data_IF_361167676137
#
_entry.id   IF_361167676137
#
_cell.length_a   1.000
_cell.length_b   1.000
_cell.length_c   1.000
_cell.angle_alpha   90.00
_cell.angle_beta   90.00
_cell.angle_gamma   90.00
#
_symmetry.space_group_name_H-M   'P 1'
#
loop_
_entity.id
_entity.type
_entity.pdbx_description
1 polymer ?
#
# COMPACT_ATOMS: atom_id res chain seq x y z
N UNK A 1 13.40 -39.64 -33.92
CA UNK A 1 12.54 -38.69 -34.91
C UNK A 1 12.39 -37.12 -34.34
N UNK A 2 11.97 -36.18 -35.53
CA UNK A 2 12.08 -34.97 -34.48
C UNK A 2 10.22 -35.28 -34.14
N UNK A 3 9.66 -34.51 -33.15
CA UNK A 3 8.31 -34.69 -32.68
C UNK A 3 7.85 -33.08 -33.02
N UNK A 4 7.24 -33.31 -34.29
CA UNK A 4 7.14 -32.01 -34.86
C UNK A 4 6.02 -31.38 -34.15
N UNK A 5 5.36 -32.26 -33.40
CA UNK A 5 4.04 -31.72 -32.28
C UNK A 5 4.93 -31.50 -31.06
N UNK A 6 5.91 -30.91 -30.57
CA UNK A 6 6.66 -30.63 -29.44
C UNK A 6 6.00 -29.42 -29.18
N UNK A 7 5.44 -28.91 -27.88
CA UNK A 7 5.00 -27.85 -26.98
C UNK A 7 5.82 -28.50 -25.62
N UNK A 8 6.65 -27.01 -25.44
CA UNK A 8 7.05 -26.55 -24.58
C UNK A 8 5.86 -26.29 -23.18
N UNK A 9 6.13 -27.60 -22.09
CA UNK A 9 5.37 -27.08 -21.25
C UNK A 9 6.28 -25.83 -20.19
N UNK A 10 5.47 -24.89 -19.58
CA UNK A 10 6.32 -24.03 -18.36
C UNK A 10 6.75 -24.47 -17.20
N UNK A 11 5.73 -25.59 -17.05
CA UNK A 11 6.14 -26.54 -15.37
C UNK A 11 7.37 -26.84 -15.60
N UNK A 12 8.24 -27.15 -16.58
CA UNK A 12 9.72 -27.57 -16.97
C UNK A 12 10.73 -26.30 -16.48
N UNK A 13 10.22 -25.20 -17.04
CA UNK A 13 10.81 -23.96 -16.40
C UNK A 13 10.72 -23.54 -14.95
N UNK A 14 8.68 -23.91 -14.75
CA UNK A 14 8.51 -23.09 -13.58
C UNK A 14 9.53 -24.28 -12.36
N UNK A 15 9.13 -25.05 -12.24
CA UNK A 15 9.73 -26.21 -11.29
C UNK A 15 11.66 -26.40 -11.58
N UNK A 16 11.91 -25.72 -10.49
CA UNK A 16 13.69 -26.38 -10.21
C UNK A 16 13.72 -27.47 -10.59
N UNK A 17 13.61 -28.91 -9.77
CA UNK A 17 14.03 -30.16 -9.62
C UNK A 17 13.60 -30.86 -11.07
N UNK A 18 14.50 -31.27 -11.88
CA UNK A 18 14.21 -32.17 -12.80
C UNK A 18 13.66 -33.67 -12.10
N UNK A 19 13.29 -34.72 -12.86
CA UNK A 19 13.04 -35.74 -12.81
C UNK A 19 13.93 -36.91 -12.29
N UNK A 20 14.89 -36.37 -11.99
CA UNK A 20 16.31 -37.12 -12.11
C UNK A 20 16.74 -36.62 -10.56
N UNK A 21 16.50 -35.04 -10.22
CA UNK A 21 16.68 -34.86 -9.08
C UNK A 21 15.54 -34.95 -7.87
N UNK A 22 14.07 -35.11 -8.15
CA UNK A 22 13.14 -35.40 -8.18
C UNK A 22 13.49 -37.04 -7.46
N UNK A 23 13.45 -37.80 -8.25
CA UNK A 23 13.99 -39.32 -7.47
C UNK A 23 14.76 -39.24 -6.75
N UNK A 24 15.89 -39.02 -6.63
CA UNK A 24 17.18 -38.50 -5.61
C UNK A 24 16.36 -38.00 -4.21
N UNK A 25 15.94 -37.25 -4.28
CA UNK A 25 15.21 -36.42 -2.78
C UNK A 25 13.95 -37.28 -2.27
N UNK A 26 13.04 -38.22 -3.27
CA UNK A 26 12.40 -39.53 -3.33
C UNK A 26 12.97 -39.97 -2.33
N UNK A 27 14.09 -40.89 -2.82
CA UNK A 27 15.03 -41.59 -2.30
C UNK A 27 15.34 -41.42 -0.76
N UNK A 28 16.24 -40.11 -0.56
CA UNK A 28 16.23 -39.45 0.34
C UNK A 28 15.63 -40.06 1.57
N UNK A 29 14.05 -39.52 1.04
CA UNK A 29 13.33 -39.39 1.78
C UNK A 29 12.19 -41.11 2.08
N UNK A 30 13.09 -41.82 1.97
CA UNK A 30 12.64 -43.28 2.07
C UNK A 30 11.06 -43.52 1.11
N UNK A 31 10.47 -42.83 0.23
CA UNK A 31 9.46 -42.86 -0.47
C UNK A 31 9.57 -43.42 -2.07
N UNK A 32 8.45 -43.94 -2.53
CA UNK A 32 8.87 -44.36 -3.82
C UNK A 32 8.39 -43.60 -5.23
N UNK A 33 7.76 -42.69 -4.72
CA UNK A 33 7.06 -41.36 -5.55
C UNK A 33 6.13 -40.39 -4.96
N UNK A 34 5.91 -39.69 -5.63
CA UNK A 34 5.37 -38.74 -5.09
C UNK A 34 4.18 -38.34 -4.55
N UNK A 35 3.30 -39.25 -4.96
CA UNK A 35 2.12 -39.79 -4.73
C UNK A 35 2.11 -40.48 -3.26
N UNK A 36 3.33 -41.24 -3.10
CA UNK A 36 3.48 -41.94 -2.02
C UNK A 36 3.33 -40.38 -0.34
N UNK A 37 4.74 -39.59 -1.13
CA UNK A 37 4.83 -38.39 -0.81
C UNK A 37 3.07 -38.07 0.24
N UNK A 38 2.66 -37.30 -1.03
CA UNK A 38 1.95 -36.44 -0.51
C UNK A 38 0.59 -37.60 0.17
N UNK A 39 0.58 -38.77 -0.16
CA UNK A 39 -0.90 -39.81 0.91
C UNK A 39 -0.08 -39.65 2.30
N UNK A 40 1.00 -39.85 2.80
CA UNK A 40 1.71 -39.29 3.54
C UNK A 40 1.47 -38.02 4.80
N UNK A 41 1.46 -37.31 3.55
CA UNK A 41 1.75 -35.80 3.85
C UNK A 41 0.27 -35.25 4.28
N UNK A 42 -0.77 -35.24 2.99
CA UNK A 42 -1.98 -34.61 3.61
C UNK A 42 -2.94 -35.43 3.57
N UNK A 43 -3.45 -35.28 4.40
CA UNK A 43 -4.80 -36.25 5.55
C UNK A 43 -5.78 -36.57 3.96
N UNK A 44 -6.56 -37.41 3.94
CA UNK A 44 -6.82 -37.94 2.50
C UNK A 44 -8.57 -37.52 2.95
N UNK A 45 -9.11 -37.55 4.16
CA UNK A 45 -10.54 -37.05 4.29
C UNK A 45 -10.64 -35.14 3.95
N UNK A 46 -9.43 -34.64 3.70
CA UNK A 46 -9.32 -33.19 3.15
C UNK A 46 -9.03 -33.36 1.76
N UNK A 47 -8.85 -34.29 1.16
CA UNK A 47 -8.48 -34.04 -0.27
C UNK A 47 -9.14 -34.42 -1.28
N UNK A 48 -8.79 -33.16 -2.42
CA UNK A 48 -9.96 -33.21 -3.50
C UNK A 48 -9.81 -34.34 -4.49
N UNK A 49 -11.32 -34.74 -4.03
CA UNK A 49 -11.77 -36.36 -5.17
C UNK A 49 -11.48 -36.04 -6.11
N UNK A 50 -11.19 -35.20 -7.17
CA UNK A 50 -10.96 -34.78 -8.48
C UNK A 50 -9.63 -33.73 -8.69
N UNK A 51 -9.54 -33.99 -9.79
CA UNK A 51 -8.36 -33.05 -10.49
C UNK A 51 -9.27 -31.90 -10.94
N UNK A 52 -8.35 -30.43 -10.73
CA UNK A 52 -9.05 -29.37 -10.99
C UNK A 52 -9.32 -29.51 -12.34
N UNK A 53 -10.49 -28.96 -12.26
CA UNK A 53 -11.72 -28.67 -14.02
C UNK A 53 -10.63 -27.16 -14.68
N UNK A 54 -9.73 -27.35 -15.14
CA UNK A 54 -8.91 -26.53 -16.01
C UNK A 54 -9.12 -26.61 -17.59
N UNK A 55 -8.60 -25.11 -18.36
CA UNK A 55 -8.54 -25.36 -19.67
C UNK A 55 -7.36 -25.87 -19.86
N UNK A 56 -7.05 -26.62 -21.10
CA UNK A 56 -5.96 -27.14 -21.41
C UNK A 56 -4.20 -26.46 -21.45
N UNK A 57 -3.44 -26.78 -20.21
CA UNK A 57 -1.85 -25.51 -20.47
C UNK A 57 -2.12 -25.32 -21.41
N UNK A 58 -1.50 -23.94 -21.60
CA UNK A 58 -0.94 -23.41 -22.90
C UNK A 58 0.72 -23.49 -23.00
N UNK A 59 1.65 -23.14 -24.04
CA UNK A 59 2.89 -22.50 -23.64
C UNK A 59 3.42 -20.83 -23.53
N UNK A 60 4.26 -21.16 -23.34
CA UNK A 60 4.50 -19.57 -22.85
C UNK A 60 3.77 -18.53 -23.88
N UNK A 61 4.26 -19.14 -25.59
CA UNK A 61 4.28 -18.48 -26.72
C UNK A 61 3.07 -17.92 -26.90
N UNK A 62 2.43 -19.11 -26.69
CA UNK A 62 0.62 -19.07 -27.11
C UNK A 62 -0.40 -18.38 -25.53
N UNK A 63 0.61 -18.45 -24.84
CA UNK A 63 -0.34 -17.46 -23.48
C UNK A 63 0.33 -16.09 -23.99
N UNK A 64 1.41 -15.62 -23.90
CA UNK A 64 1.58 -14.39 -24.43
C UNK A 64 0.76 -12.91 -25.87
N UNK A 65 0.72 -14.48 -26.98
CA UNK A 65 -0.07 -14.07 -27.78
C UNK A 65 -1.68 -14.02 -27.14
N UNK A 66 -2.41 -15.14 -26.15
CA UNK A 66 -4.10 -15.33 -25.88
C UNK A 66 -3.84 -13.75 -24.95
N UNK A 67 -2.88 -13.41 -24.43
CA UNK A 67 -3.67 -12.01 -23.21
C UNK A 67 -2.97 -10.78 -24.00
N UNK A 68 -2.34 -10.61 -25.18
CA UNK A 68 -2.41 -10.05 -26.44
C UNK A 68 -3.42 -9.58 -27.03
N UNK A 69 -4.11 -10.79 -27.02
CA UNK A 69 -5.67 -10.96 -28.12
C UNK A 69 -6.59 -10.13 -26.94
N UNK A 70 -6.42 -10.57 -25.77
CA UNK A 70 -7.21 -9.98 -24.29
C UNK A 70 -7.36 -8.51 -24.18
N UNK A 71 -5.99 -8.00 -23.84
CA UNK A 71 -5.50 -7.06 -24.46
C UNK A 71 -5.90 -5.48 -25.40
N UNK A 72 -5.94 -6.38 -26.39
CA UNK A 72 -6.27 -5.43 -27.69
C UNK A 72 -7.69 -4.86 -27.75
N UNK A 73 -8.58 -5.63 -26.53
CA UNK A 73 -10.22 -5.28 -26.91
C UNK A 73 -10.06 -4.12 -25.57
N UNK A 74 -9.29 -3.98 -24.88
CA UNK A 74 -9.50 -2.42 -23.95
C UNK A 74 -9.31 -1.26 -24.84
N UNK A 75 -9.78 -0.12 -24.36
CA UNK A 75 -9.93 1.21 -25.54
C UNK A 75 -9.24 2.08 -24.56
N UNK A 76 -8.16 2.34 -25.26
CA UNK A 76 -7.46 3.76 -24.12
C UNK A 76 -7.53 4.75 -24.63
N UNK A 77 -8.27 5.81 -23.77
CA UNK A 77 -8.83 6.85 -24.01
C UNK A 77 -7.44 8.05 -23.14
N UNK A 78 -7.65 9.08 -23.56
CA UNK A 78 -7.34 10.06 -22.80
C UNK A 78 -8.30 10.83 -21.68
N UNK A 79 -8.20 9.74 -20.34
CA UNK A 79 -9.15 9.80 -19.27
C UNK A 79 -9.01 11.59 -18.51
N UNK A 80 -9.25 11.89 -18.76
CA UNK A 80 -9.70 13.47 -17.60
C UNK A 80 -10.25 13.16 -16.54
N UNK A 81 -10.94 12.14 -15.82
CA UNK A 81 -12.25 12.02 -15.01
C UNK A 81 -11.40 12.43 -13.65
N UNK A 82 -9.85 12.14 -13.45
CA UNK A 82 -9.40 12.54 -12.16
C UNK A 82 -9.60 11.45 -11.06
N UNK A 83 -10.42 11.80 -10.12
CA UNK A 83 -10.72 10.73 -8.89
C UNK A 83 -9.63 10.51 -8.20
N UNK A 84 -8.48 10.85 -8.38
CA UNK A 84 -7.23 10.44 -7.75
C UNK A 84 -6.14 9.69 -8.41
N UNK A 85 -6.61 9.77 -9.90
CA UNK A 85 -5.93 9.27 -10.83
C UNK A 85 -5.82 9.64 -11.79
N UNK A 86 -4.10 10.08 -12.48
CA UNK A 86 -3.76 10.84 -13.21
C UNK A 86 -3.05 10.71 -14.40
N UNK A 87 -3.37 10.57 -15.42
CA UNK A 87 -1.92 10.00 -16.40
C UNK A 87 -0.82 10.51 -16.64
N UNK A 88 0.10 9.94 -16.71
CA UNK A 88 1.88 9.96 -17.03
C UNK A 88 2.37 9.23 -17.70
N UNK A 89 3.40 10.31 -17.74
CA UNK A 89 4.70 9.64 -18.59
C UNK A 89 5.15 8.78 -17.47
N UNK A 90 5.41 7.63 -17.61
CA UNK A 90 6.13 6.69 -17.02
C UNK A 90 7.70 6.90 -17.22
N UNK A 91 9.09 7.65 -16.73
CA UNK A 91 10.22 7.63 -17.40
C UNK A 91 10.91 6.21 -17.61
N UNK A 92 10.95 6.05 -19.43
CA UNK A 92 11.28 4.99 -19.66
C UNK A 92 12.81 4.25 -19.02
N UNK A 93 13.71 4.97 -18.39
CA UNK A 93 14.79 4.52 -17.42
C UNK A 93 14.32 4.12 -16.20
N UNK A 94 12.89 4.27 -15.46
CA UNK A 94 12.43 3.43 -14.40
C UNK A 94 11.80 2.27 -14.58
N UNK A 95 10.82 2.80 -15.84
CA UNK A 95 10.42 1.54 -16.43
C UNK A 95 11.57 0.19 -16.64
N UNK A 96 12.34 0.55 -17.68
CA UNK A 96 13.29 -0.72 -18.06
C UNK A 96 14.34 -1.26 -17.08
N UNK A 97 14.76 -0.81 -16.13
CA UNK A 97 15.63 -0.55 -14.75
C UNK A 97 15.50 -1.02 -13.55
N UNK A 98 13.99 -0.45 -13.32
CA UNK A 98 13.41 -0.66 -12.46
C UNK A 98 12.34 -1.72 -12.38
N UNK A 99 11.24 -1.11 -12.99
CA UNK A 99 9.75 -1.88 -13.39
C UNK A 99 10.09 -3.81 -13.70
N UNK A 100 10.68 -3.03 -14.92
CA UNK A 100 10.64 -4.61 -15.60
C UNK A 100 12.33 -5.48 -15.59
N UNK A 101 12.64 -5.11 -14.04
CA UNK A 101 14.44 -5.94 -13.82
C UNK A 101 14.03 -6.39 -12.56
N UNK A 102 13.88 -8.16 -12.66
CA UNK A 102 14.21 -9.07 -11.49
C UNK A 102 14.81 -8.79 -10.55
N UNK A 103 16.08 -7.70 -10.73
CA UNK A 103 16.93 -7.27 -9.64
C UNK A 103 15.95 -6.28 -8.04
N UNK A 104 15.22 -5.75 -8.89
CA UNK A 104 14.29 -4.96 -8.05
C UNK A 104 12.81 -5.40 -7.78
N UNK A 105 12.17 -6.36 -8.48
CA UNK A 105 11.00 -7.19 -8.19
C UNK A 105 11.18 -8.71 -7.24
N UNK A 106 11.96 -9.18 -7.56
CA UNK A 106 12.14 -10.64 -7.35
C UNK A 106 12.31 -10.71 -5.42
N UNK A 107 13.01 -9.67 -5.00
CA UNK A 107 13.21 -10.11 -3.31
C UNK A 107 11.99 -9.42 -2.57
N UNK A 108 11.69 -10.07 -1.31
CA UNK A 108 10.84 -9.41 -0.44
C UNK A 108 10.73 -8.20 0.62
N UNK A 109 10.34 -8.18 1.76
CA UNK A 109 10.15 -7.17 2.44
C UNK A 109 12.01 -7.52 2.78
N UNK A 110 12.20 -5.97 3.66
CA UNK A 110 13.77 -6.35 3.81
C UNK A 110 14.65 -6.50 5.62
N UNK A 111 14.27 -7.79 5.57
CA UNK A 111 13.86 -8.35 7.68
C UNK A 111 15.34 -8.15 7.48
N UNK A 112 16.24 -8.84 6.42
CA UNK A 112 17.71 -8.90 6.22
C UNK A 112 18.31 -7.71 5.98
N UNK A 113 18.46 -6.71 6.84
CA UNK A 113 18.91 -5.53 6.36
C UNK A 113 20.00 -5.27 5.86
N UNK A 114 21.10 -6.04 6.24
CA UNK A 114 22.29 -5.58 5.48
C UNK A 114 22.54 -5.99 3.92
N UNK A 115 21.82 -6.65 3.69
CA UNK A 115 21.49 -7.69 2.19
C UNK A 115 20.62 -6.35 1.80
N UNK A 116 20.25 -5.78 2.16
CA UNK A 116 18.71 -4.77 1.05
C UNK A 116 18.99 -3.57 1.24
N UNK A 117 20.27 -2.58 1.55
CA UNK A 117 20.34 -1.06 2.11
C UNK A 117 20.31 -0.71 0.72
N UNK A 118 19.91 -1.24 -0.62
CA UNK A 118 19.61 -0.29 -2.21
C UNK A 118 18.04 -0.11 -1.98
N UNK A 119 17.34 -0.85 -1.77
CA UNK A 119 15.88 -1.02 -1.23
C UNK A 119 15.69 0.07 -0.07
N UNK A 120 16.15 -0.08 0.50
CA UNK A 120 15.89 0.59 2.02
C UNK A 120 16.27 2.05 1.96
N UNK A 121 16.86 2.56 0.52
CA UNK A 121 17.50 3.27 0.53
C UNK A 121 16.04 4.41 -0.59
N UNK A 122 16.02 3.80 -1.09
CA UNK A 122 14.83 4.11 -2.14
C UNK A 122 13.52 3.98 -1.24
N UNK A 123 13.27 3.82 -0.42
CA UNK A 123 12.05 3.73 0.92
C UNK A 123 12.15 4.78 1.46
N UNK A 124 13.52 5.29 1.88
CA UNK A 124 14.10 6.30 3.08
C UNK A 124 13.73 7.80 2.19
N UNK A 125 14.24 7.68 0.58
CA UNK A 125 14.35 8.74 -0.04
C UNK A 125 12.38 9.18 -0.05
N UNK A 126 11.83 7.92 -0.59
CA UNK A 126 10.26 8.20 -1.09
C UNK A 126 9.90 8.57 1.08
N UNK A 127 9.95 8.23 1.72
CA UNK A 127 9.91 9.08 3.00
C UNK A 127 10.31 10.34 2.95
N UNK A 128 11.25 10.62 2.73
CA UNK A 128 11.78 11.99 2.66
C UNK A 128 11.37 13.12 2.07
N UNK A 129 10.75 12.53 0.67
CA UNK A 129 9.76 13.37 -0.66
C UNK A 129 8.57 13.58 -0.03
N UNK A 130 8.09 12.56 1.05
CA UNK A 130 6.79 12.70 1.59
C UNK A 130 6.77 14.20 2.30
N UNK A 131 7.98 13.91 3.64
CA UNK A 131 7.98 14.68 4.39
C UNK A 131 8.27 16.07 3.89
N UNK A 132 8.90 16.35 2.84
CA UNK A 132 9.49 17.47 2.36
C UNK A 132 7.69 18.36 1.68
N UNK A 133 7.09 17.16 1.13
CA UNK A 133 6.04 17.71 -0.02
C UNK A 133 4.95 17.99 1.10
N UNK A 134 4.46 17.22 2.15
CA UNK A 134 3.62 17.44 2.93
C UNK A 134 3.96 18.29 4.33
N UNK A 135 4.88 18.83 4.42
CA UNK A 135 5.35 19.59 5.77
C UNK A 135 5.56 18.93 6.74
N UNK A 136 5.81 17.61 7.07
CA UNK A 136 5.35 16.81 8.30
C UNK A 136 6.47 16.25 8.74
N UNK A 137 6.38 15.94 9.93
CA UNK A 137 8.05 15.58 10.28
C UNK A 137 8.27 13.53 10.53
N UNK A 138 7.29 12.96 9.91
CA UNK A 138 7.18 11.75 9.98
C UNK A 138 6.74 10.63 8.90
N UNK A 139 7.41 10.28 7.66
CA UNK A 139 6.39 9.53 6.72
C UNK A 139 6.59 7.83 7.08
N UNK A 140 5.84 7.11 6.46
CA UNK A 140 5.72 5.72 6.24
C UNK A 140 6.37 5.06 4.98
N UNK A 141 6.66 4.21 5.01
CA UNK A 141 7.44 3.19 3.60
C UNK A 141 6.21 2.48 2.81
N UNK A 142 5.29 3.59 2.90
CA UNK A 142 4.18 2.97 1.93
C UNK A 142 2.63 2.44 2.53
N UNK A 143 1.29 2.49 1.98
CA UNK A 143 0.30 2.38 1.80
C UNK A 143 -0.42 1.22 1.26
N UNK A 144 -1.37 0.89 1.27
CA UNK A 144 -2.30 0.15 -0.29
C UNK A 144 -2.97 1.11 -1.22
N UNK A 145 -3.87 2.24 -0.99
CA UNK A 145 -4.24 3.28 -1.72
C UNK A 145 -4.54 4.38 -0.66
N UNK A 146 -5.05 4.85 -1.58
CA UNK A 146 -5.25 6.61 -0.52
C UNK A 146 -6.75 6.45 0.32
N UNK A 147 -7.70 5.42 -0.08
CA UNK A 147 -9.06 5.60 0.33
C UNK A 147 -8.68 4.45 1.65
N UNK A 148 -7.63 3.09 1.79
CA UNK A 148 -7.52 2.94 2.84
C UNK A 148 -6.30 3.43 3.86
N UNK A 149 -5.77 4.58 3.09
CA UNK A 149 -4.30 5.45 3.69
C UNK A 149 -4.98 6.07 4.43
N UNK A 150 -6.54 7.00 3.98
CA UNK A 150 -7.65 7.72 4.97
C UNK A 150 -8.54 6.80 6.14
N UNK A 151 -8.50 5.96 5.99
CA UNK A 151 -9.23 4.71 7.05
C UNK A 151 -8.40 4.86 7.99
N UNK A 152 -6.52 4.53 7.66
CA UNK A 152 -5.67 3.87 8.37
C UNK A 152 -5.40 5.47 9.70
N UNK A 153 -5.84 6.38 9.21
CA UNK A 153 -5.57 8.03 9.94
C UNK A 153 -6.98 8.26 10.76
N UNK A 154 -8.01 7.60 10.42
CA UNK A 154 -9.32 7.70 11.21
C UNK A 154 -9.38 6.59 12.23
N UNK A 155 -8.23 5.46 12.30
CA UNK A 155 -8.18 4.87 13.17
C UNK A 155 -6.98 5.19 14.40
N UNK A 156 -5.84 5.54 13.39
CA UNK A 156 -4.78 6.14 14.27
C UNK A 156 -5.41 7.31 15.36
N UNK A 157 -5.89 8.66 14.59
CA UNK A 157 -6.78 9.40 15.33
C UNK A 157 -7.64 8.98 16.45
N UNK A 158 -8.29 8.01 15.82
CA UNK A 158 -9.70 7.42 17.31
C UNK A 158 -9.20 6.74 18.50
N UNK A 159 -7.64 6.13 17.89
CA UNK A 159 -6.64 5.89 18.97
C UNK A 159 -6.03 6.48 19.96
N UNK A 160 -5.68 7.82 19.04
CA UNK A 160 -4.59 8.84 19.85
C UNK A 160 -5.54 10.21 20.50
N UNK A 161 -7.22 10.34 19.76
CA UNK A 161 -7.69 11.13 20.79
C UNK A 161 -7.55 10.94 22.11
N UNK A 162 -7.91 12.49 22.74
CA UNK A 162 -7.64 13.06 23.83
C UNK A 162 -9.42 12.53 24.54
N UNK A 163 -9.93 13.28 23.85
CA UNK A 163 -12.10 12.65 23.94
C UNK A 163 -12.43 11.07 24.21
N UNK A 164 -12.27 10.49 25.21
CA UNK A 164 -12.57 9.01 24.96
C UNK A 164 -14.31 8.68 24.87
N UNK A 165 -15.04 9.76 24.66
CA UNK A 165 -16.41 9.81 24.41
C UNK A 165 -16.33 10.30 23.17
N UNK A 166 -15.02 10.93 22.01
CA UNK A 166 -15.73 11.47 20.80
C UNK A 166 -15.58 10.17 20.20
N UNK A 167 -16.44 10.27 19.17
CA UNK A 167 -16.66 9.10 18.30
C UNK A 167 -17.50 9.58 17.09
N UNK A 168 -17.40 10.60 16.45
CA UNK A 168 -17.53 10.86 15.59
C UNK A 168 -16.19 11.63 14.61
N UNK A 169 -16.01 11.14 12.92
CA UNK A 169 -14.96 11.42 12.23
C UNK A 169 -15.71 12.64 11.05
N UNK A 170 -15.52 13.47 11.10
CA UNK A 170 -16.33 14.81 9.91
C UNK A 170 -15.21 14.48 9.02
N UNK A 171 -15.98 13.97 7.62
CA UNK A 171 -15.87 13.51 6.80
C UNK A 171 -16.00 14.81 5.25
N UNK A 172 -15.32 15.73 5.06
CA UNK A 172 -15.72 16.43 3.81
C UNK A 172 -16.20 15.55 2.86
N UNK A 173 -17.81 16.02 2.34
CA UNK A 173 -18.72 16.10 1.35
C UNK A 173 -18.16 15.72 0.05
N UNK A 174 -16.56 16.90 0.17
CA UNK A 174 -16.16 16.86 -1.30
C UNK A 174 -14.98 16.23 -1.30
N UNK A 175 -14.87 14.92 -0.62
CA UNK A 175 -13.46 13.80 -0.73
C UNK A 175 -14.23 13.27 -1.84
N UNK A 176 -12.96 12.36 -2.35
CA UNK A 176 -13.33 11.16 -3.46
C UNK A 176 -14.33 10.37 -2.95
N UNK A 177 -15.35 10.06 -3.80
CA UNK A 177 -16.54 9.18 -3.62
C UNK A 177 -15.88 7.86 -2.99
N UNK A 178 -14.78 7.24 -3.62
CA UNK A 178 -14.27 5.96 -3.07
C UNK A 178 -13.47 5.92 -2.13
N UNK A 179 -12.94 7.14 -1.42
CA UNK A 179 -12.73 7.01 -0.05
C UNK A 179 -13.46 7.24 0.94
N UNK A 180 -14.39 7.98 0.93
CA UNK A 180 -15.39 7.75 1.65
C UNK A 180 -16.27 7.07 1.77
N UNK A 181 -16.55 5.99 0.86
CA UNK A 181 -17.23 4.63 1.09
C UNK A 181 -15.95 3.30 1.84
N UNK A 182 -14.47 3.86 1.52
CA UNK A 182 -13.56 2.94 1.86
C UNK A 182 -14.29 3.28 3.83
N UNK A 183 -13.97 4.89 3.88
CA UNK A 183 -14.43 5.05 5.35
C UNK A 183 -15.20 4.55 6.09
N UNK A 184 -16.28 4.54 5.57
CA UNK A 184 -17.39 3.97 5.92
C UNK A 184 -17.30 2.66 6.41
N UNK A 185 -16.83 1.89 5.21
CA UNK A 185 -16.66 0.54 5.29
C UNK A 185 -15.80 0.17 6.46
N UNK A 186 -14.83 1.07 6.97
CA UNK A 186 -13.63 0.73 7.59
C UNK A 186 -14.64 1.03 9.29
N UNK A 187 -15.01 2.73 9.48
CA UNK A 187 -15.95 2.99 10.27
C UNK A 187 -16.39 1.80 11.26
N UNK A 188 -17.55 1.01 10.74
CA UNK A 188 -18.35 -0.43 11.40
C UNK A 188 -17.52 -1.08 12.37
N UNK A 189 -16.46 -1.44 12.09
CA UNK A 189 -15.21 -2.32 12.91
C UNK A 189 -15.31 -1.78 14.04
N UNK A 190 -15.16 0.00 14.37
CA UNK A 190 -14.69 0.47 15.98
C UNK A 190 -16.41 1.29 16.06
N UNK A 191 -17.25 1.38 15.79
CA UNK A 191 -18.29 1.91 15.68
C UNK A 191 -18.26 3.06 16.00
N UNK A 192 -17.15 3.62 14.74
CA UNK A 192 -17.15 5.16 14.81
C UNK A 192 -18.39 5.72 13.64
N UNK A 193 -18.78 6.74 14.24
CA UNK A 193 -19.46 7.34 13.34
C UNK A 193 -18.67 8.39 12.51
N UNK A 194 -19.11 8.64 11.50
CA UNK A 194 -18.98 9.30 10.09
C UNK A 194 -19.95 10.59 9.84
N UNK A 195 -19.45 11.32 9.88
CA UNK A 195 -20.63 12.70 9.48
C UNK A 195 -19.88 13.73 8.15
N UNK A 196 -20.84 13.35 7.13
CA UNK A 196 -20.59 13.79 6.07
C UNK A 196 -21.36 15.17 5.62
N UNK A 197 -20.38 15.94 5.70
CA UNK A 197 -21.18 17.34 5.78
C UNK A 197 -20.21 18.76 5.05
N UNK A 198 -20.07 19.77 4.60
CA UNK A 198 -19.27 20.77 4.30
C UNK A 198 -18.27 20.89 5.73
N UNK A 199 -17.61 21.63 5.26
CA UNK A 199 -16.27 21.36 6.43
C UNK A 199 -16.59 22.76 6.96
N UNK A 200 -16.77 23.03 7.87
CA UNK A 200 -17.25 24.47 8.74
C UNK A 200 -16.72 24.28 10.42
N UNK A 201 -17.30 25.38 11.05
CA UNK A 201 -16.32 25.68 12.20
C UNK A 201 -17.87 25.14 13.25
N UNK A 202 -19.32 24.92 12.86
CA UNK A 202 -20.27 24.65 13.42
C UNK A 202 -20.16 23.13 13.53
N UNK A 203 -19.64 22.52 12.84
CA UNK A 203 -19.71 20.87 12.71
C UNK A 203 -18.46 20.77 13.71
N UNK A 204 -17.76 21.06 14.12
CA UNK A 204 -16.60 20.88 15.66
C UNK A 204 -17.04 20.80 16.89
N UNK A 205 -17.93 19.84 16.97
CA UNK A 205 -18.96 19.49 17.80
C UNK A 205 -17.92 18.67 18.93
N UNK A 206 -18.37 18.78 19.91
CA UNK A 206 -17.56 17.92 20.95
C UNK A 206 -17.56 16.45 21.15
N UNK A 207 -18.01 15.71 20.31
CA UNK A 207 -18.14 14.25 19.83
C UNK A 207 -17.26 14.30 18.87
N UNK A 208 -16.62 14.99 17.91
CA UNK A 208 -15.63 15.10 16.82
C UNK A 208 -14.37 14.82 17.29
N UNK A 209 -13.63 13.48 16.80
CA UNK A 209 -12.32 13.58 17.36
C UNK A 209 -11.50 13.70 16.26
N UNK A 210 -11.57 13.63 15.20
CA UNK A 210 -10.64 14.40 14.03
C UNK A 210 -11.55 14.65 12.48
N UNK A 211 -11.28 15.61 11.72
CA UNK A 211 -11.77 16.08 10.78
C UNK A 211 -10.91 15.52 9.72
N UNK A 212 -11.67 15.51 8.34
CA UNK A 212 -11.13 14.84 7.06
C UNK A 212 -11.16 15.94 5.89
N UNK A 213 -10.26 16.09 5.49
CA UNK A 213 -10.49 17.07 4.02
C UNK A 213 -9.74 16.46 2.89
N UNK A 214 -10.27 16.88 1.69
CA UNK A 214 -9.66 16.37 0.36
C UNK A 214 -9.05 17.98 -0.02
N UNK A 215 -7.48 18.07 -0.69
CA UNK A 215 -6.34 19.09 -0.75
C UNK A 215 -5.49 19.18 -2.21
N UNK A 216 -6.31 19.16 -3.12
CA UNK A 216 -7.54 19.76 -3.74
C UNK A 216 -8.79 19.06 -3.83
N UNK A 217 -9.77 19.86 -3.40
CA UNK A 217 -10.98 18.93 -3.56
C UNK A 217 -11.04 17.93 -4.47
N UNK A 218 -12.36 17.27 -3.87
CA UNK A 218 -12.34 16.34 -5.76
C UNK A 218 -12.88 17.13 -6.64
N UNK A 219 -13.79 18.33 -6.67
CA UNK A 219 -14.12 19.26 -8.08
C UNK A 219 -12.88 20.07 -8.16
N UNK A 220 -11.88 20.21 -7.93
CA UNK A 220 -10.80 20.83 -7.78
C UNK A 220 -10.53 22.03 -7.42
N UNK A 221 -11.53 22.25 -6.36
CA UNK A 221 -11.32 23.46 -5.54
C UNK A 221 -10.43 23.39 -4.62
N UNK A 222 -9.82 24.78 -4.20
CA UNK A 222 -8.88 24.67 -3.33
C UNK A 222 -9.20 25.27 -2.39
N UNK A 223 -8.89 25.48 -1.04
CA UNK A 223 -9.43 25.86 0.33
C UNK A 223 -8.28 26.10 1.47
N UNK A 224 -8.75 27.24 2.03
CA UNK A 224 -7.48 27.74 3.60
C UNK A 224 -8.12 26.95 4.15
N UNK A 225 -7.44 25.99 4.68
CA UNK A 225 -7.92 25.13 5.97
C UNK A 225 -7.28 26.02 7.62
N UNK A 226 -6.58 26.91 7.18
CA UNK A 226 -5.70 27.51 8.12
C UNK A 226 -6.87 27.68 9.21
N UNK A 227 -7.73 28.63 9.33
CA UNK A 227 -8.32 28.96 10.87
C UNK A 227 -9.59 27.70 10.82
N UNK A 228 -9.49 26.87 10.53
CA UNK A 228 -10.29 25.64 10.43
C UNK A 228 -9.48 24.96 11.28
N UNK A 229 -8.40 24.19 10.94
CA UNK A 229 -7.76 23.59 11.88
C UNK A 229 -7.06 24.31 13.33
N UNK A 230 -7.03 25.50 12.88
CA UNK A 230 -6.76 26.38 14.84
C UNK A 230 -8.16 26.12 15.52
N UNK A 231 -9.16 26.61 14.62
CA UNK A 231 -10.44 26.26 15.99
C UNK A 231 -10.77 24.43 15.98
N UNK A 232 -10.19 23.63 15.26
CA UNK A 232 -10.71 22.68 15.49
C UNK A 232 -9.42 22.13 16.67
N UNK A 233 -7.84 22.47 16.29
CA UNK A 233 -6.88 22.08 17.40
C UNK A 233 -6.96 23.28 18.94
N UNK A 234 -7.96 24.12 19.18
CA UNK A 234 -8.67 24.73 20.44
C UNK A 234 -9.58 23.91 20.87
N UNK A 235 -10.17 22.98 20.10
CA UNK A 235 -11.25 21.88 20.79
C UNK A 235 -10.68 20.23 20.60
N UNK A 236 -9.09 20.39 20.33
CA UNK A 236 -8.65 18.94 20.42
C UNK A 236 -9.31 17.73 19.41
N UNK A 237 -9.87 18.40 18.38
CA UNK A 237 -9.93 17.80 17.25
C UNK A 237 -8.69 18.15 16.46
N UNK A 238 -8.19 16.09 16.04
CA UNK A 238 -6.95 16.77 14.96
C UNK A 238 -7.16 16.49 13.53
N UNK A 239 -6.59 17.20 12.77
CA UNK A 239 -7.16 17.52 11.31
C UNK A 239 -6.20 16.50 10.49
N UNK A 240 -7.10 15.49 9.58
CA UNK A 240 -6.18 14.77 8.26
C UNK A 240 -6.47 15.18 6.88
N UNK A 241 -5.51 15.31 6.25
CA UNK A 241 -5.71 15.96 5.03
C UNK A 241 -5.42 14.55 3.41
N UNK A 242 -6.25 14.60 2.73
CA UNK A 242 -6.09 13.39 1.56
C UNK A 242 -5.77 14.98 0.80
N UNK A 243 -3.75 14.76 -0.07
CA UNK A 243 -3.94 15.81 -0.56
C UNK A 243 -2.90 14.99 -1.62
N UNK A 244 -3.38 16.03 -3.05
CA UNK A 244 -2.61 15.55 -4.20
C UNK A 244 -0.78 15.68 -4.62
N UNK A 245 0.51 14.66 -4.29
CA UNK A 245 1.80 15.27 -4.05
C UNK A 245 1.95 16.20 -4.78
N UNK A 246 1.47 16.20 -6.63
CA UNK A 246 1.89 17.04 -7.83
C UNK A 246 1.55 18.39 -7.17
N UNK A 247 0.46 18.71 -7.21
CA UNK A 247 -0.20 20.12 -6.06
C UNK A 247 0.63 20.62 -5.17
N UNK A 248 1.34 19.99 -3.76
CA UNK A 248 1.84 20.35 -2.96
C UNK A 248 3.30 20.84 -3.37
N UNK A 249 3.55 20.60 -5.01
CA UNK A 249 4.94 21.50 -5.62
C UNK A 249 4.67 22.90 -6.00
N UNK A 250 3.34 23.11 -5.50
CA UNK A 250 2.67 24.87 -5.90
C UNK A 250 2.26 25.26 -4.37
N UNK A 251 1.29 24.49 -3.87
CA UNK A 251 0.48 24.99 -2.93
C UNK A 251 0.95 24.60 -1.69
N UNK A 252 1.07 25.75 -0.47
CA UNK A 252 1.30 25.61 0.85
C UNK A 252 0.56 24.03 1.37
N UNK A 253 1.55 23.32 1.87
CA UNK A 253 1.33 21.92 2.31
C UNK A 253 0.76 22.26 3.45
N UNK A 254 -0.07 20.62 3.81
CA UNK A 254 -0.80 20.79 4.88
C UNK A 254 0.13 20.98 5.89
N UNK A 255 0.99 20.28 6.36
CA UNK A 255 1.59 20.38 7.97
C UNK A 255 2.08 21.99 8.25
N UNK A 256 1.74 22.98 7.21
CA UNK A 256 1.97 24.14 7.47
C UNK A 256 0.92 24.71 7.75
N UNK A 257 -0.04 24.62 7.20
CA UNK A 257 -1.52 25.19 7.68
C UNK A 257 -2.09 24.27 8.90
N UNK A 258 -1.69 23.06 9.74
CA UNK A 258 -2.05 22.62 10.46
C UNK A 258 -2.49 21.62 10.61
N UNK A 259 -2.63 20.71 9.75
CA UNK A 259 -2.71 19.16 9.77
C UNK A 259 -2.07 18.15 10.46
N UNK A 260 -2.75 17.39 10.65
CA UNK A 260 -1.88 16.36 11.74
C UNK A 260 -1.11 15.29 10.83
N UNK A 261 -2.22 14.84 10.15
CA UNK A 261 -2.02 13.58 9.25
C UNK A 261 -1.90 13.98 7.80
N UNK A 262 -1.39 13.74 6.87
CA UNK A 262 -1.39 13.77 5.45
C UNK A 262 -1.10 12.88 4.50
N UNK A 263 -2.57 12.00 4.13
CA UNK A 263 -2.43 10.82 2.91
C UNK A 263 -2.63 11.41 1.72
N UNK A 264 -2.38 10.21 0.78
CA UNK A 264 -2.22 10.84 -0.32
C UNK A 264 -2.11 9.51 -1.39
N UNK A 265 -2.25 9.11 -2.69
CA UNK A 265 -1.85 8.20 -4.12
C UNK A 265 -0.12 9.65 -4.21
N UNK A 266 0.49 8.26 -4.24
CA UNK A 266 1.75 9.11 -5.30
C UNK A 266 1.99 8.47 -6.57
N UNK A 267 0.94 7.66 -7.18
CA UNK A 267 0.55 7.11 -8.70
C UNK A 267 1.11 8.09 -9.13
N UNK A 268 0.93 9.18 -9.38
CA UNK A 268 1.26 10.34 -10.56
C UNK A 268 2.62 10.78 -10.38
N UNK A 269 3.23 10.59 -9.46
CA UNK A 269 5.13 10.34 -9.54
C UNK A 269 5.09 8.98 -10.63
N UNK A 270 4.84 9.14 -11.53
CA UNK A 270 5.68 8.11 -12.77
C UNK A 270 4.65 6.88 -12.62
N UNK A 271 4.27 6.29 -11.52
CA UNK A 271 3.59 4.99 -12.02
C UNK A 271 2.14 5.52 -13.11
N UNK A 272 2.17 4.39 -13.41
CA UNK A 272 0.89 3.98 -14.57
C UNK A 272 -0.18 4.20 -13.79
N UNK A 273 -1.31 4.42 -14.14
CA UNK A 273 -3.03 4.34 -13.74
C UNK A 273 -3.45 2.98 -13.29
N UNK A 274 -3.02 1.75 -14.53
CA UNK A 274 -3.19 0.50 -13.74
C UNK A 274 -4.37 -0.37 -13.84
N UNK A 275 -5.28 0.45 -14.54
CA UNK A 275 -6.51 0.38 -14.21
C UNK A 275 -7.24 -0.16 -12.45
N UNK A 276 -6.58 0.48 -11.63
CA UNK A 276 -6.21 0.75 -10.48
C UNK A 276 -5.71 0.57 -9.47
N UNK A 277 -4.07 0.01 -10.18
CA UNK A 277 -2.89 -0.39 -9.37
C UNK A 277 -2.07 -1.29 -9.50
N UNK A 278 -1.00 -1.44 -9.37
CA UNK A 278 -0.54 -0.75 -7.92
C UNK A 278 0.54 0.36 -7.78
N UNK A 279 -0.03 1.04 -6.89
CA UNK A 279 -0.01 2.50 -6.88
C UNK A 279 0.60 2.41 -4.75
N UNK A 280 1.71 3.06 -4.50
CA UNK A 280 1.72 3.61 -3.10
C UNK A 280 1.50 4.53 -2.56
N UNK A 281 0.48 4.38 -1.81
CA UNK A 281 -0.09 5.58 -1.00
C UNK A 281 1.31 5.96 -0.09
N UNK A 282 0.96 7.21 0.45
CA UNK A 282 1.78 7.60 1.22
C UNK A 282 1.04 7.93 2.81
N UNK A 283 1.38 8.33 3.65
CA UNK A 283 0.92 8.72 4.97
C UNK A 283 1.95 9.02 6.09
N UNK A 284 2.03 10.65 6.04
CA UNK A 284 2.90 11.50 7.28
C UNK A 284 1.98 11.84 8.17
N UNK A 285 2.86 12.52 9.24
CA UNK A 285 2.00 12.52 10.36
C UNK A 285 3.02 13.31 11.54
N UNK A 286 2.55 14.23 12.18
CA UNK A 286 3.71 14.26 13.53
C UNK A 286 4.23 13.53 14.17
N UNK A 287 5.60 14.09 14.53
CA UNK A 287 6.78 12.93 15.06
C UNK A 287 5.83 12.66 16.55
N UNK A 288 5.14 13.49 17.43
CA UNK A 288 4.24 12.55 18.30
C UNK A 288 3.30 11.06 18.21
N UNK A 289 3.01 10.94 16.95
CA UNK A 289 2.38 10.46 16.32
C UNK A 289 2.84 8.74 16.04
N UNK A 290 4.41 8.80 16.14
CA UNK A 290 5.35 7.66 15.47
C UNK A 290 5.15 6.74 15.89
N UNK A 291 4.71 6.19 17.26
CA UNK A 291 4.19 5.22 18.06
C UNK A 291 2.99 4.51 17.00
N UNK A 292 2.05 5.07 17.15
CA UNK A 292 0.94 4.81 16.58
C UNK A 292 0.84 4.79 14.66
N UNK A 293 1.48 5.44 13.92
CA UNK A 293 1.51 5.46 12.60
C UNK A 293 1.76 4.02 12.06
N UNK A 294 1.05 3.82 11.20
CA UNK A 294 0.65 2.00 10.22
C UNK A 294 1.35 1.77 9.50
N UNK A 295 2.14 0.56 9.32
CA UNK A 295 2.97 0.21 8.03
C UNK A 295 4.77 0.34 8.85
N UNK A 296 5.01 0.12 7.73
CA UNK A 296 6.52 0.02 7.83
C UNK A 296 7.40 1.43 7.98
N UNK A 297 8.67 1.61 8.63
CA UNK A 297 9.24 3.31 8.30
C UNK A 297 10.72 2.50 8.81
N UNK A 298 11.19 3.52 7.51
CA UNK A 298 12.89 2.81 7.51
C UNK A 298 13.93 4.17 8.16
N UNK A 299 14.30 3.30 9.16
CA UNK A 299 14.80 4.55 9.90
C UNK A 299 16.66 4.11 9.77
N UNK A 300 17.31 5.41 10.00
CA UNK A 300 19.15 5.88 9.97
C UNK A 300 19.51 5.33 10.96
N UNK A 301 20.45 4.19 11.06
CA UNK A 301 21.00 3.34 12.15
C UNK A 301 22.45 3.51 12.01
N UNK A 302 23.44 2.70 12.74
CA UNK A 302 24.86 2.35 12.29
C UNK A 302 24.80 0.88 12.37
N UNK A 303 25.95 0.53 11.81
CA UNK A 303 26.39 -1.02 11.68
C UNK A 303 27.34 -1.08 13.06
N UNK A 304 27.95 -2.35 12.79
CA UNK A 304 28.89 -2.53 14.25
C UNK A 304 30.45 -2.30 13.88
N UNK A 305 30.66 -1.19 13.16
CA UNK A 305 32.30 -0.48 12.72
C UNK A 305 31.56 0.97 13.09
N UNK A 306 30.25 1.35 13.23
CA UNK A 306 29.97 2.50 13.73
C UNK A 306 29.30 3.24 12.24
N UNK A 307 29.33 2.61 11.27
CA UNK A 307 29.47 3.33 9.57
C UNK A 307 27.48 3.48 9.77
N UNK A 308 27.04 4.38 8.91
CA UNK A 308 25.39 4.90 8.49
C UNK A 308 25.19 3.03 7.94
N UNK A 309 24.10 3.19 8.14
CA UNK A 309 23.29 1.81 8.03
C UNK A 309 22.04 2.21 8.32
N UNK A 310 21.08 1.55 6.98
CA UNK A 310 19.62 1.28 7.20
C UNK A 310 19.08 0.20 7.87
N UNK A 311 17.60 0.44 8.47
CA UNK A 311 17.05 -0.62 8.88
C UNK A 311 15.34 -0.41 8.90
N UNK A 312 14.24 -1.10 9.15
CA UNK A 312 13.34 -1.31 9.90
C UNK A 312 13.37 -0.61 10.99
N UNK A 313 12.35 0.38 11.39
CA UNK A 313 12.55 1.06 12.33
C UNK A 313 10.99 1.19 13.43
N UNK A 314 11.25 0.85 14.58
CA UNK A 314 9.73 1.02 15.23
C UNK A 314 9.39 -0.54 15.25
N UNK A 315 9.28 -1.57 14.73
CA UNK A 315 9.19 -2.67 14.04
C UNK A 315 7.52 -3.51 15.15
N UNK A 316 7.72 -3.28 16.59
CA UNK A 316 7.09 -3.49 17.32
C UNK A 316 5.57 -3.15 17.44
N UNK A 317 5.37 -2.06 16.80
CA UNK A 317 3.91 -1.36 15.69
C UNK A 317 3.60 -2.33 15.14
N UNK A 318 4.07 -2.85 14.45
CA UNK A 318 3.69 -4.52 13.19
C UNK A 318 2.90 -5.30 13.71
N UNK A 319 2.19 -6.15 12.82
CA UNK A 319 1.44 -7.36 12.98
C UNK A 319 2.43 -8.30 13.43
N UNK A 320 3.55 -8.51 13.14
CA UNK A 320 4.18 -10.00 13.16
C UNK A 320 5.05 -9.67 14.77
N UNK A 321 4.44 -9.04 15.14
CA UNK A 321 5.16 -8.73 16.62
C UNK A 321 3.91 -8.30 17.22
N UNK A 322 3.06 -7.70 17.40
CA UNK A 322 1.85 -6.92 18.01
C UNK A 322 0.44 -7.61 18.26
N UNK A 323 0.62 -8.82 16.78
CA UNK A 323 -0.96 -9.27 16.41
C UNK A 323 -2.21 -8.28 16.70
N UNK A 324 -3.49 -8.83 17.31
CA UNK A 324 -4.30 -7.85 17.37
C UNK A 324 -3.77 -6.77 18.20
N UNK A 325 -2.84 -5.89 19.00
CA UNK A 325 -2.39 -4.97 19.33
C UNK A 325 -1.18 -4.60 18.82
N UNK A 326 -1.30 -4.64 17.07
CA UNK A 326 -0.87 -3.78 16.23
C UNK A 326 -1.43 -2.57 15.85
N UNK A 327 -0.44 -1.53 15.51
CA UNK A 327 -1.24 -0.47 14.62
C UNK A 327 -1.95 -0.31 13.38
N UNK A 328 -1.95 -1.35 12.77
CA UNK A 328 -2.53 -2.13 11.46
C UNK A 328 -2.30 -3.47 11.33
N UNK A 329 -3.36 -3.88 10.45
CA UNK A 329 -2.97 -5.29 10.16
C UNK A 329 -2.36 -5.60 8.96
N UNK A 330 -1.58 -4.64 8.29
CA UNK A 330 -1.14 -4.20 7.30
C UNK A 330 0.19 -5.37 7.24
N UNK A 331 0.83 -6.19 5.91
CA UNK A 331 2.09 -6.99 5.96
C UNK A 331 3.01 -6.34 4.60
N UNK A 332 2.02 -7.07 3.41
CA UNK A 332 2.52 -6.89 2.31
C UNK A 332 2.06 -5.23 2.30
N UNK A 333 2.88 -4.37 1.51
CA UNK A 333 2.44 -2.57 0.98
C UNK A 333 2.90 -2.68 -0.59
N UNK A 334 3.06 -1.05 -0.65
CA UNK A 334 3.36 -1.40 -2.02
C UNK A 334 4.91 -0.52 -2.06
#
# INVERSE_FOLDING_TARGET
MSNIQFQEKFESRHNGPSPVEANEMLAKLGVSSIDQLIDQTVPSQIRAPKPLNLPKALCEVAYLKRIAEIAEKNKVFKSFIGQGYYDVILPGVIQRNVFENPGWYTQYTPYQAEIAQGRLQALLNFQTVICDFTGLEIANASLLDEATAAAEAMFMLYSARKNKDANVFLVSNNAYAQTIDVLKTRALSFGIELKIAAIAEPELTDDVFAAFVQYPAADGSIVDYKSFAATAHSKHITVCAAADLMSLALLTPPGEWGADVVVGNSQRFGVPMGFGGPHAAYFATRDSFKRNIPGRIIGVTSDSNGKYALRMALQTREQHIRRDKASSNICTAQ
#
